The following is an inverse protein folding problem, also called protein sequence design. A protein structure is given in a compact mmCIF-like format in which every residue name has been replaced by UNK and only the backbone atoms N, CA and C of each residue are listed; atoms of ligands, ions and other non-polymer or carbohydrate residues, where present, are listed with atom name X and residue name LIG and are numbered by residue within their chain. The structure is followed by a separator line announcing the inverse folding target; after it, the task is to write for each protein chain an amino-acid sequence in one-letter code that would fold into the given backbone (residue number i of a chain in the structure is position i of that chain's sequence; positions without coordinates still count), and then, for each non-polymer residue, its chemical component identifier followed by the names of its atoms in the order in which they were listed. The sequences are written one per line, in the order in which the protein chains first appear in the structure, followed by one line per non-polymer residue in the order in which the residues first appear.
data_IF_934527119939
#
_entry.id   IF_934527119939
#
_cell.length_a   1.000
_cell.length_b   1.000
_cell.length_c   1.000
_cell.angle_alpha   90.00
_cell.angle_beta   90.00
_cell.angle_gamma   90.00
#
_symmetry.space_group_name_H-M   'P 1'
#
loop_
_entity.id
_entity.type
_entity.pdbx_description
1 polymer ?
#
# COMPACT_ATOMS: atom_id res chain seq x y z
N UNK A 1 20.95 25.77 -22.61
CA UNK A 1 20.41 25.16 -22.22
C UNK A 1 18.58 25.54 -22.44
N UNK A 2 18.22 24.58 -23.23
CA UNK A 2 16.76 25.15 -23.59
C UNK A 2 15.63 24.89 -22.36
N UNK A 3 14.88 25.62 -21.53
CA UNK A 3 13.87 25.54 -20.39
C UNK A 3 12.60 25.26 -21.58
N UNK A 4 11.44 24.30 -20.73
CA UNK A 4 10.33 24.16 -20.99
C UNK A 4 9.61 24.21 -19.70
N UNK A 5 8.96 25.22 -19.43
CA UNK A 5 7.84 25.74 -18.47
C UNK A 5 6.65 24.81 -18.67
N UNK A 6 6.25 24.15 -18.13
CA UNK A 6 5.05 22.99 -18.23
C UNK A 6 3.83 23.85 -16.99
N UNK A 7 2.87 24.40 -18.15
CA UNK A 7 1.87 25.45 -17.59
C UNK A 7 0.61 24.32 -17.16
N UNK A 8 0.77 23.19 -16.84
CA UNK A 8 -0.20 22.35 -15.93
C UNK A 8 0.57 21.15 -15.51
N UNK A 9 0.00 20.34 -14.50
CA UNK A 9 0.22 18.92 -13.73
C UNK A 9 0.66 17.99 -15.15
N UNK A 10 2.02 17.37 -14.74
CA UNK A 10 2.12 15.98 -15.79
C UNK A 10 2.19 15.02 -14.73
N UNK A 11 1.47 14.10 -15.34
CA UNK A 11 1.63 12.54 -14.81
C UNK A 11 2.98 11.81 -15.26
N UNK A 12 3.58 11.25 -14.00
CA UNK A 12 5.28 10.89 -14.82
C UNK A 12 4.32 9.41 -14.74
N UNK A 13 3.41 8.66 -14.04
CA UNK A 13 3.48 7.64 -14.57
C UNK A 13 2.72 6.75 -16.31
N UNK A 14 2.35 8.35 -16.86
CA UNK A 14 1.72 7.73 -18.33
C UNK A 14 1.78 8.85 -19.30
N UNK A 15 1.99 9.90 -18.66
CA UNK A 15 2.20 11.22 -19.46
C UNK A 15 3.04 11.20 -20.12
N UNK A 16 4.09 10.73 -20.22
CA UNK A 16 5.28 11.22 -21.12
C UNK A 16 5.50 9.33 -21.19
N UNK A 17 5.90 9.81 -22.95
CA UNK A 17 6.72 8.33 -23.95
C UNK A 17 7.71 8.01 -22.90
N UNK A 18 8.33 7.17 -22.57
CA UNK A 18 9.47 6.75 -21.80
C UNK A 18 10.93 6.85 -22.57
N UNK A 19 10.53 6.07 -24.34
CA UNK A 19 11.50 6.12 -25.11
C UNK A 19 11.89 7.47 -25.93
N UNK A 20 10.96 8.44 -26.37
CA UNK A 20 11.21 9.87 -26.38
C UNK A 20 11.43 10.95 -25.98
N UNK A 21 10.99 10.95 -24.43
CA UNK A 21 10.63 12.05 -23.60
C UNK A 21 9.47 12.79 -23.80
N UNK A 22 8.44 12.41 -24.99
CA UNK A 22 7.39 13.37 -25.58
C UNK A 22 6.55 13.44 -24.53
N UNK A 23 5.35 14.58 -24.41
CA UNK A 23 4.51 14.83 -23.67
C UNK A 23 3.57 14.23 -24.26
N UNK A 24 2.64 12.63 -23.95
CA UNK A 24 1.44 12.36 -24.09
C UNK A 24 0.30 12.32 -23.81
N UNK A 25 0.57 13.29 -22.88
CA UNK A 25 -0.63 12.87 -21.82
C UNK A 25 -1.86 14.18 -22.81
N UNK A 26 -2.80 13.67 -22.73
CA UNK A 26 -4.18 13.97 -23.34
C UNK A 26 -4.58 15.04 -22.68
N UNK A 27 -4.91 16.47 -23.57
CA UNK A 27 -5.16 17.68 -22.51
C UNK A 27 -4.11 18.47 -21.62
N UNK A 28 -3.01 18.18 -22.28
CA UNK A 28 -1.78 18.42 -21.76
C UNK A 28 -1.49 20.17 -22.75
N UNK A 29 -1.33 21.25 -22.43
CA UNK A 29 -1.29 22.41 -22.70
C UNK A 29 0.16 22.41 -24.08
N UNK A 30 1.36 21.41 -23.31
CA UNK A 30 2.81 21.08 -24.29
C UNK A 30 2.37 19.89 -24.49
N UNK A 31 1.30 19.32 -24.90
CA UNK A 31 1.23 17.97 -25.59
C UNK A 31 1.95 17.74 -26.65
N UNK A 32 3.14 16.64 -27.52
CA UNK A 32 4.39 16.49 -28.41
C UNK A 32 5.29 17.50 -28.24
N UNK A 33 5.51 18.32 -27.35
CA UNK A 33 6.64 18.90 -26.46
C UNK A 33 7.44 17.93 -26.14
N UNK A 34 9.18 17.69 -25.88
CA UNK A 34 9.81 16.47 -25.66
C UNK A 34 10.52 17.36 -24.39
N UNK A 35 10.66 16.43 -23.50
CA UNK A 35 11.48 17.00 -21.99
C UNK A 35 12.93 16.59 -22.30
N UNK A 36 13.03 15.90 -22.97
CA UNK A 36 14.43 15.04 -23.33
C UNK A 36 15.29 15.76 -23.47
N UNK A 37 16.77 16.41 -22.65
CA UNK A 37 18.26 16.91 -22.56
C UNK A 37 17.53 18.34 -22.44
N UNK A 38 16.64 18.79 -21.72
CA UNK A 38 15.72 20.05 -21.41
C UNK A 38 15.94 20.64 -20.24
N UNK A 39 15.71 21.98 -19.90
CA UNK A 39 15.43 21.68 -17.99
C UNK A 39 13.97 22.60 -18.01
N UNK A 40 13.10 21.81 -16.98
CA UNK A 40 11.91 21.55 -16.77
C UNK A 40 11.62 22.09 -15.61
N UNK A 41 10.63 23.02 -15.93
CA UNK A 41 10.04 23.78 -15.20
C UNK A 41 8.39 22.89 -14.83
N UNK A 42 8.19 22.63 -13.97
CA UNK A 42 6.69 22.26 -12.89
C UNK A 42 6.08 22.80 -12.35
N UNK A 43 4.91 23.09 -11.58
CA UNK A 43 4.47 22.89 -10.21
C UNK A 43 4.77 21.59 -9.41
N UNK A 44 3.74 20.68 -10.24
CA UNK A 44 3.37 19.47 -9.45
C UNK A 44 3.13 18.88 -10.33
N UNK A 45 2.95 17.16 -10.08
CA UNK A 45 3.22 15.99 -10.74
C UNK A 45 1.38 15.52 -10.15
N UNK A 46 0.80 14.68 -11.29
CA UNK A 46 -0.75 14.06 -10.57
C UNK A 46 -0.33 12.79 -11.22
N UNK A 47 -0.71 11.72 -10.60
CA UNK A 47 -1.07 10.43 -10.87
C UNK A 47 -0.50 9.69 -9.38
N UNK A 48 0.04 8.45 -9.71
CA UNK A 48 0.30 7.45 -8.74
C UNK A 48 2.27 7.79 -8.38
N UNK A 49 2.30 7.18 -7.03
CA UNK A 49 3.72 6.90 -6.64
C UNK A 49 4.58 6.48 -7.02
N UNK A 50 3.65 5.28 -8.03
CA UNK A 50 4.64 4.37 -8.84
C UNK A 50 4.85 5.15 -10.38
N UNK A 51 4.88 6.40 -10.69
CA UNK A 51 5.29 7.43 -11.17
C UNK A 51 6.80 7.31 -10.79
N UNK A 52 7.37 7.35 -9.94
CA UNK A 52 9.13 7.23 -9.26
C UNK A 52 10.04 6.69 -10.24
N UNK A 53 9.28 5.67 -11.11
CA UNK A 53 10.06 4.42 -11.97
C UNK A 53 10.34 4.73 -12.57
N UNK A 54 9.53 5.84 -13.59
CA UNK A 54 9.66 6.13 -15.06
C UNK A 54 10.96 7.02 -15.15
N UNK A 55 11.64 7.82 -13.89
CA UNK A 55 12.56 8.93 -14.06
C UNK A 55 13.82 7.81 -14.51
N UNK A 56 14.00 6.10 -14.04
CA UNK A 56 15.31 5.12 -14.61
C UNK A 56 14.62 4.81 -15.90
N UNK A 57 13.31 4.66 -16.47
CA UNK A 57 13.02 4.25 -17.62
C UNK A 57 13.53 5.88 -18.78
N UNK A 58 13.19 6.76 -18.30
CA UNK A 58 13.91 7.74 -18.93
C UNK A 58 14.93 8.31 -18.79
N UNK A 59 16.02 8.19 -18.18
CA UNK A 59 17.73 8.22 -17.85
C UNK A 59 18.18 7.35 -18.94
N UNK A 60 17.51 5.35 -18.65
CA UNK A 60 18.05 4.44 -19.84
C UNK A 60 17.70 4.79 -20.76
N UNK A 61 16.51 5.55 -21.72
CA UNK A 61 16.61 5.78 -23.09
C UNK A 61 17.12 6.93 -23.56
N UNK A 62 17.85 7.50 -22.57
CA UNK A 62 18.60 8.95 -23.22
C UNK A 62 17.45 9.93 -23.31
N UNK A 63 16.21 9.97 -22.60
CA UNK A 63 14.74 10.95 -22.78
C UNK A 63 14.65 11.25 -21.14
N UNK A 64 15.55 11.26 -20.46
CA UNK A 64 15.28 12.24 -19.39
C UNK A 64 16.09 13.77 -19.38
N UNK A 65 15.35 14.90 -18.91
CA UNK A 65 15.11 15.95 -18.99
C UNK A 65 17.04 16.15 -17.79
N UNK A 66 17.62 17.37 -18.47
CA UNK A 66 18.68 18.01 -17.55
C UNK A 66 18.73 17.97 -16.19
N UNK A 67 18.00 18.88 -16.15
CA UNK A 67 17.09 19.41 -14.55
C UNK A 67 15.99 19.48 -14.67
N UNK A 68 15.02 19.18 -13.55
CA UNK A 68 14.12 19.77 -12.74
C UNK A 68 13.80 20.72 -11.88
N UNK A 69 12.80 21.94 -12.14
CA UNK A 69 12.66 23.44 -11.06
C UNK A 69 11.35 22.65 -10.90
N UNK A 70 11.16 22.71 -9.62
CA UNK A 70 9.67 22.08 -9.19
C UNK A 70 8.87 23.48 -8.10
N UNK A 71 8.23 24.05 -8.44
CA UNK A 71 7.31 24.81 -7.98
C UNK A 71 7.14 24.53 -6.47
N UNK A 72 6.41 23.23 -6.18
CA UNK A 72 5.16 22.92 -5.25
C UNK A 72 5.82 21.74 -4.71
N UNK A 73 5.73 21.27 -3.65
CA UNK A 73 5.55 20.11 -2.86
C UNK A 73 5.03 18.69 -3.84
N UNK A 74 6.33 17.60 -4.03
CA UNK A 74 5.47 16.56 -4.76
C UNK A 74 6.65 15.63 -4.69
N UNK A 75 6.43 14.48 -4.37
CA UNK A 75 7.34 13.72 -3.55
C UNK A 75 7.62 12.45 -4.89
N UNK A 76 6.87 12.43 -5.68
CA UNK A 76 7.38 11.44 -6.91
C UNK A 76 8.33 12.27 -7.63
N UNK A 77 8.40 13.20 -7.89
CA UNK A 77 8.99 13.85 -8.63
C UNK A 77 10.23 14.08 -7.85
N UNK A 78 10.33 14.50 -6.58
CA UNK A 78 11.71 13.73 -6.03
C UNK A 78 12.55 12.88 -5.87
N UNK A 79 11.82 11.43 -6.42
CA UNK A 79 12.53 10.17 -6.90
C UNK A 79 13.48 10.06 -8.64
N UNK A 80 13.52 11.24 -9.00
CA UNK A 80 13.93 11.44 -9.94
C UNK A 80 15.78 12.01 -9.50
N UNK A 81 16.11 12.61 -8.76
CA UNK A 81 17.23 12.22 -7.81
C UNK A 81 17.55 11.22 -7.57
N UNK A 82 17.17 10.20 -7.71
CA UNK A 82 17.74 8.67 -7.42
C UNK A 82 17.98 8.31 -8.66
N UNK A 83 17.27 8.64 -10.10
CA UNK A 83 17.70 8.65 -11.12
C UNK A 83 19.03 9.50 -11.81
N UNK A 84 19.74 10.67 -11.04
CA UNK A 84 20.75 10.91 -11.10
C UNK A 84 20.00 11.91 -11.89
N UNK A 85 19.02 13.12 -11.12
CA UNK A 85 18.24 13.73 -12.44
C UNK A 85 17.91 14.64 -11.30
N UNK A 86 18.69 16.01 -11.37
CA UNK A 86 18.96 16.56 -10.41
C UNK A 86 17.61 17.90 -9.94
N UNK A 87 16.96 18.14 -9.09
CA UNK A 87 15.44 18.49 -8.60
C UNK A 87 16.42 19.68 -8.13
N UNK A 88 15.57 21.06 -8.10
CA UNK A 88 16.11 22.07 -7.35
C UNK A 88 14.56 22.85 -6.74
N UNK A 89 14.32 22.93 -5.46
CA UNK A 89 13.04 23.33 -5.29
C UNK A 89 12.79 24.52 -5.05
N UNK A 90 11.80 25.59 -5.43
CA UNK A 90 11.73 26.78 -5.16
C UNK A 90 10.67 26.92 -3.99
N UNK A 91 10.62 28.05 -3.25
CA UNK A 91 10.43 28.89 -2.20
C UNK A 91 10.04 27.82 -0.67
N UNK A 92 11.22 26.71 -0.39
CA UNK A 92 11.22 25.75 0.10
C UNK A 92 12.79 25.85 1.25
N UNK A 93 12.04 25.66 2.70
CA UNK A 93 13.53 25.64 3.26
C UNK A 93 14.46 24.44 2.99
N UNK A 94 15.64 24.38 2.98
CA UNK A 94 17.00 23.84 3.05
C UNK A 94 16.64 22.81 4.60
N UNK A 95 16.29 21.61 4.41
CA UNK A 95 16.72 20.68 5.87
C UNK A 95 17.89 19.78 5.41
N UNK A 96 19.20 19.68 6.33
CA UNK A 96 20.00 18.70 5.92
C UNK A 96 20.51 17.34 7.14
N UNK A 97 20.83 16.70 6.58
CA UNK A 97 20.88 15.59 7.33
C UNK A 97 22.58 15.74 7.97
N UNK A 98 22.38 15.97 9.15
CA UNK A 98 23.96 15.45 9.60
C UNK A 98 24.43 14.35 9.82
N UNK A 99 24.62 13.32 8.81
CA UNK A 99 25.48 11.97 8.67
C UNK A 99 26.02 12.07 7.77
N UNK A 100 27.64 12.00 7.48
CA UNK A 100 28.39 12.02 6.62
C UNK A 100 28.65 10.57 6.18
N UNK A 101 28.19 9.50 6.97
CA UNK A 101 28.58 8.03 6.64
C UNK A 101 27.33 7.67 5.60
N UNK A 102 26.24 8.93 5.47
CA UNK A 102 25.01 8.26 4.22
C UNK A 102 25.48 8.58 3.00
N UNK A 103 25.10 8.11 2.17
CA UNK A 103 26.13 7.35 0.86
C UNK A 103 24.95 9.28 -0.33
N UNK A 104 25.67 10.33 -0.44
CA UNK A 104 25.84 11.61 -1.25
C UNK A 104 24.34 11.22 -1.54
N UNK A 105 24.17 10.34 -2.41
CA UNK A 105 22.92 10.54 -3.57
C UNK A 105 21.48 10.31 -3.11
N UNK A 106 21.51 9.21 -1.79
CA UNK A 106 20.89 9.08 -0.90
C UNK A 106 20.41 10.22 0.01
N UNK A 107 21.33 10.34 0.43
CA UNK A 107 21.38 12.14 1.45
C UNK A 107 20.76 13.18 1.12
N UNK A 108 21.05 13.66 -0.14
CA UNK A 108 20.48 14.59 -1.39
C UNK A 108 18.62 14.10 -1.39
N UNK A 109 18.46 13.02 -1.86
CA UNK A 109 16.88 12.39 -1.56
C UNK A 109 16.76 12.50 -0.58
N UNK A 110 16.71 12.50 0.11
CA UNK A 110 16.21 12.80 1.91
C UNK A 110 15.61 14.37 2.11
N UNK A 111 17.04 14.73 1.94
CA UNK A 111 17.21 16.42 2.27
C UNK A 111 15.81 16.79 1.36
N UNK A 112 15.68 16.44 0.13
CA UNK A 112 14.62 17.39 -0.56
C UNK A 112 13.04 16.59 -0.13
N UNK A 113 13.25 15.30 0.08
CA UNK A 113 12.02 14.76 1.16
C UNK A 113 11.55 15.11 2.02
N UNK A 114 12.42 16.43 2.95
CA UNK A 114 12.21 16.88 4.31
C UNK A 114 11.82 18.23 3.61
N UNK A 115 12.47 18.96 2.57
CA UNK A 115 12.11 19.75 1.90
C UNK A 115 10.69 20.49 2.30
N UNK A 116 10.39 19.55 0.93
CA UNK A 116 9.29 19.43 0.60
C UNK A 116 7.97 19.42 1.56
N UNK A 117 8.58 18.29 1.88
CA UNK A 117 7.48 18.01 3.68
C UNK A 117 7.52 18.64 4.33
N UNK A 118 7.82 19.89 5.25
CA UNK A 118 8.29 20.79 5.55
C UNK A 118 8.67 20.31 6.96
N UNK A 119 9.71 18.77 7.02
CA UNK A 119 10.33 18.71 7.94
C UNK A 119 11.18 19.69 8.66
N UNK A 120 11.23 19.16 10.25
CA UNK A 120 12.64 20.40 10.60
C UNK A 120 13.83 19.44 10.46
N UNK A 121 13.37 18.18 10.83
CA UNK A 121 14.86 17.15 11.02
C UNK A 121 13.86 16.09 11.08
N UNK A 122 15.32 15.09 11.09
CA UNK A 122 15.20 13.95 10.90
C UNK A 122 15.21 12.93 12.57
N UNK A 123 14.41 11.66 12.22
CA UNK A 123 14.52 10.74 13.37
C UNK A 123 15.71 9.54 12.75
N UNK A 124 16.26 8.78 13.44
CA UNK A 124 16.48 7.65 12.71
C UNK A 124 15.45 6.70 13.77
N UNK A 125 15.67 5.47 12.98
CA UNK A 125 14.18 4.46 12.75
C UNK A 125 15.09 3.16 12.47
N UNK A 126 13.93 2.37 13.48
CA UNK A 126 14.87 1.02 13.17
C UNK A 126 14.00 -0.07 12.46
N UNK A 127 12.70 0.21 12.19
CA UNK A 127 12.48 -0.57 10.84
C UNK A 127 11.77 0.01 9.83
N UNK A 128 11.72 -0.65 8.74
CA UNK A 128 10.91 0.12 7.44
C UNK A 128 9.95 -1.19 6.81
N UNK A 129 9.04 -0.98 6.48
CA UNK A 129 7.91 -1.91 5.90
C UNK A 129 7.66 -1.33 4.26
N UNK A 130 8.50 -2.26 3.44
CA UNK A 130 8.89 -1.38 1.78
C UNK A 130 7.37 -2.32 1.04
N UNK A 131 6.89 -0.97 0.08
CA UNK A 131 5.98 -1.11 -0.60
C UNK A 131 6.33 -1.23 -2.17
N UNK A 132 4.86 -1.80 -2.88
CA UNK A 132 5.18 -1.21 -4.32
C UNK A 132 6.00 -2.28 -4.97
N UNK A 133 6.52 -3.70 -4.05
CA UNK A 133 7.39 -4.96 -4.34
C UNK A 133 6.56 -6.05 -5.37
N UNK A 134 5.65 -5.82 -6.09
CA UNK A 134 4.72 -6.53 -7.18
C UNK A 134 5.46 -5.68 -8.29
N UNK A 135 5.76 -7.24 -9.60
CA UNK A 135 5.95 -6.91 -10.66
C UNK A 135 4.82 -6.33 -11.33
N UNK A 136 3.60 -5.95 -10.85
CA UNK A 136 2.51 -5.24 -11.58
C UNK A 136 2.53 -3.89 -11.68
N UNK A 137 3.29 -3.48 -10.26
CA UNK A 137 2.92 -2.34 -9.36
C UNK A 137 4.56 -1.62 -9.70
N UNK A 138 5.74 -2.25 -9.63
CA UNK A 138 6.72 -1.56 -9.89
C UNK A 138 7.23 -1.61 -11.49
N UNK A 139 7.02 -2.14 -12.36
CA UNK A 139 6.81 -2.60 -13.67
C UNK A 139 8.87 -3.23 -13.84
N UNK A 140 9.14 -3.10 -14.75
CA UNK A 140 9.90 -3.84 -15.96
C UNK A 140 11.27 -2.34 -15.08
N UNK A 141 10.93 -1.17 -15.46
CA UNK A 141 11.71 0.15 -15.51
C UNK A 141 12.56 0.06 -13.70
N UNK A 142 11.28 -0.05 -12.53
CA UNK A 142 11.42 -0.14 -11.22
C UNK A 142 12.45 -1.66 -10.72
N UNK A 143 11.94 -2.64 -11.56
CA UNK A 143 12.62 -4.01 -11.30
C UNK A 143 14.08 -3.43 -11.92
N UNK A 144 14.74 -3.26 -12.97
CA UNK A 144 15.47 -2.81 -13.43
C UNK A 144 16.61 -2.03 -12.48
N UNK A 145 16.20 -0.89 -12.19
CA UNK A 145 16.31 0.32 -11.49
C UNK A 145 17.13 -0.62 -10.11
N UNK A 146 15.96 -1.62 -9.47
CA UNK A 146 16.41 -2.61 -8.39
C UNK A 146 17.53 -3.49 -8.28
N UNK A 147 17.66 -3.95 -9.26
CA UNK A 147 18.57 -4.75 -9.77
C UNK A 147 20.21 -3.92 -9.63
N UNK A 148 20.03 -2.66 -10.63
CA UNK A 148 21.05 -2.14 -10.66
C UNK A 148 21.91 -1.28 -9.44
N UNK A 149 21.20 -1.58 -8.37
CA UNK A 149 21.42 -0.96 -6.90
C UNK A 149 21.40 -2.13 -5.59
N UNK A 150 20.94 -3.26 -6.08
CA UNK A 150 20.93 -4.71 -5.12
C UNK A 150 22.25 -4.68 -4.43
N UNK A 151 23.64 -4.62 -5.54
CA UNK A 151 24.83 -4.71 -4.98
C UNK A 151 25.61 -3.65 -4.21
N UNK A 152 24.96 -2.38 -4.67
CA UNK A 152 25.31 -1.21 -4.15
C UNK A 152 24.91 -0.66 -2.64
N UNK A 153 23.70 -0.73 -2.29
CA UNK A 153 22.79 -1.02 -1.34
C UNK A 153 22.97 -1.63 -0.20
N UNK A 154 23.30 -1.43 1.24
CA UNK A 154 23.08 -2.86 2.13
C UNK A 154 22.07 -1.78 3.16
N UNK A 155 20.76 -2.33 3.97
CA UNK A 155 20.01 -2.11 4.76
C UNK A 155 20.61 -1.74 5.92
N UNK A 156 20.42 -0.98 6.79
CA UNK A 156 21.02 -0.62 8.00
C UNK A 156 19.75 -1.06 8.86
N UNK A 157 18.52 -1.33 8.35
CA UNK A 157 17.69 -1.57 9.36
C UNK A 157 16.58 -2.52 9.15
N UNK A 158 16.07 -2.89 10.25
CA UNK A 158 15.14 -4.05 9.60
C UNK A 158 13.95 -4.01 8.64
N UNK A 159 14.34 -4.17 7.47
CA UNK A 159 13.19 -4.07 6.47
C UNK A 159 12.70 -5.30 6.35
N UNK A 160 11.05 -5.32 6.13
CA UNK A 160 10.15 -6.17 5.66
C UNK A 160 9.55 -5.67 4.24
N UNK A 161 8.74 -6.65 3.59
CA UNK A 161 8.08 -6.43 2.42
C UNK A 161 7.39 -6.92 2.21
N UNK A 162 6.08 -5.77 1.52
CA UNK A 162 4.94 -5.94 1.13
C UNK A 162 4.67 -7.58 0.16
N UNK A 163 3.67 -7.91 0.22
CA UNK A 163 2.87 -8.89 -0.63
C UNK A 163 3.43 -8.88 -1.92
N UNK A 164 4.21 -9.84 -2.49
CA UNK A 164 4.32 -10.03 -4.12
C UNK A 164 3.42 -10.22 -5.06
N UNK A 165 3.19 -10.29 -6.27
CA UNK A 165 2.06 -10.73 -6.95
C UNK A 165 2.04 -12.58 -7.23
N UNK A 166 2.79 -13.26 -6.41
CA UNK A 166 2.37 -14.42 -6.70
C UNK A 166 3.28 -15.40 -5.38
N UNK A 167 2.95 -16.57 -5.03
CA UNK A 167 2.73 -17.45 -3.90
C UNK A 167 4.60 -17.37 -4.70
N UNK A 168 5.43 -17.13 -3.60
CA UNK A 168 7.03 -17.29 -4.35
C UNK A 168 7.44 -18.90 -4.40
N UNK A 169 6.63 -19.21 -3.42
CA UNK A 169 7.26 -21.11 -4.14
C UNK A 169 6.09 -21.92 -5.02
N UNK A 170 4.71 -21.97 -4.92
CA UNK A 170 3.91 -22.58 -5.37
C UNK A 170 2.97 -21.81 -6.51
N UNK A 171 3.46 -20.14 -6.89
CA UNK A 171 3.29 -19.91 -8.28
C UNK A 171 3.13 -20.49 -9.08
N UNK A 172 3.71 -21.82 -9.53
CA UNK A 172 3.13 -22.45 -11.15
C UNK A 172 1.41 -23.00 -11.11
N UNK A 173 1.29 -23.63 -9.73
CA UNK A 173 0.30 -24.09 -8.96
C UNK A 173 -0.60 -23.05 -8.92
N UNK A 174 -0.44 -21.80 -8.59
CA UNK A 174 -1.59 -20.59 -8.67
C UNK A 174 -1.49 -20.29 -10.22
N UNK A 175 -1.07 -20.88 -11.47
CA UNK A 175 -0.87 -20.36 -12.67
C UNK A 175 -0.70 -19.52 -13.01
N UNK A 176 0.49 -18.64 -12.66
CA UNK A 176 1.02 -17.59 -12.82
C UNK A 176 1.93 -17.81 -14.16
N UNK A 177 1.67 -16.50 -15.31
CA UNK A 177 2.60 -16.62 -16.00
C UNK A 177 4.49 -16.46 -15.84
N UNK A 178 5.00 -17.34 -16.86
CA UNK A 178 6.32 -17.34 -16.69
C UNK A 178 7.24 -15.86 -16.37
N UNK A 179 6.71 -15.01 -17.53
CA UNK A 179 7.20 -13.87 -17.61
C UNK A 179 6.63 -12.92 -16.08
N UNK A 180 5.85 -12.96 -15.52
CA UNK A 180 5.32 -12.24 -14.77
C UNK A 180 5.98 -12.70 -13.51
N UNK A 181 6.27 -14.13 -13.67
CA UNK A 181 6.97 -14.98 -12.60
C UNK A 181 8.50 -14.34 -12.11
N UNK A 182 8.92 -14.40 -13.65
CA UNK A 182 10.37 -14.34 -13.36
C UNK A 182 10.98 -12.65 -13.84
N UNK A 183 10.17 -11.86 -13.93
CA UNK A 183 10.27 -10.43 -13.06
C UNK A 183 10.12 -10.15 -11.54
N UNK A 184 8.83 -10.78 -10.99
CA UNK A 184 8.52 -11.29 -9.44
C UNK A 184 9.85 -11.38 -8.93
N UNK A 185 10.24 -12.37 -9.30
CA UNK A 185 11.65 -13.45 -8.78
C UNK A 185 12.90 -12.14 -8.69
N UNK A 186 12.98 -11.38 -9.62
CA UNK A 186 14.76 -10.68 -9.82
C UNK A 186 13.95 -9.70 -8.96
N UNK A 187 12.64 -8.51 -8.48
CA UNK A 187 12.13 -8.25 -7.62
C UNK A 187 12.85 -8.33 -6.05
N UNK A 188 12.43 -9.77 -5.86
CA UNK A 188 12.44 -10.28 -4.66
C UNK A 188 14.01 -10.33 -4.07
N UNK A 189 15.16 -10.87 -4.99
CA UNK A 189 16.11 -11.41 -5.31
C UNK A 189 17.05 -10.09 -4.95
N UNK A 190 16.97 -8.95 -5.69
CA UNK A 190 17.22 -7.97 -5.60
C UNK A 190 16.79 -7.01 -3.93
N UNK A 191 15.96 -7.46 -3.26
CA UNK A 191 15.32 -6.60 -2.17
C UNK A 191 16.32 -8.10 -1.04
N UNK A 192 16.41 -9.28 -1.02
CA UNK A 192 16.82 -9.77 -0.39
C UNK A 192 18.13 -9.46 -0.33
N UNK A 193 19.17 -9.73 -1.55
CA UNK A 193 20.42 -9.37 -1.53
C UNK A 193 20.72 -7.34 -0.73
N UNK A 194 19.88 -6.78 -0.86
CA UNK A 194 20.00 -5.42 0.13
C UNK A 194 19.69 -5.73 1.54
N UNK A 195 19.50 -6.93 2.18
CA UNK A 195 18.79 -7.66 3.16
C UNK A 195 17.69 -7.11 3.63
N UNK A 196 16.71 -7.40 2.55
CA UNK A 196 15.37 -7.56 2.77
C UNK A 196 15.11 -8.65 3.75
N UNK A 197 14.49 -9.02 4.67
CA UNK A 197 13.78 -10.14 5.66
C UNK A 197 12.40 -10.53 4.15
N UNK A 198 12.66 -11.70 4.12
CA UNK A 198 11.57 -12.32 3.09
C UNK A 198 10.44 -12.71 3.84
N UNK A 199 9.53 -11.68 4.79
CA UNK A 199 8.04 -11.90 4.92
C UNK A 199 6.88 -11.33 4.24
N UNK A 200 7.03 -10.76 3.12
CA UNK A 200 6.03 -10.65 1.65
C UNK A 200 4.51 -10.94 2.31
N UNK A 201 3.89 -9.84 3.22
CA UNK A 201 2.51 -9.66 4.00
C UNK A 201 2.56 -7.78 4.50
N UNK A 202 1.03 -7.49 3.98
CA UNK A 202 0.93 -6.80 4.68
C UNK A 202 0.45 -6.24 6.26
N UNK A 203 1.00 -7.60 6.42
CA UNK A 203 0.61 -7.20 8.15
C UNK A 203 1.99 -7.58 9.15
N UNK A 204 3.20 -7.23 8.68
CA UNK A 204 4.57 -7.05 9.59
C UNK A 204 4.18 -7.00 10.85
N UNK A 205 3.59 -6.47 11.51
CA UNK A 205 3.16 -6.16 12.72
C UNK A 205 3.08 -7.48 12.98
N UNK A 206 2.53 -8.72 12.73
CA UNK A 206 1.93 -10.04 12.88
C UNK A 206 3.34 -11.24 12.69
N UNK A 207 4.39 -10.31 11.82
CA UNK A 207 5.20 -10.93 11.47
C UNK A 207 6.59 -10.79 11.64
N UNK A 208 6.80 -10.57 12.66
CA UNK A 208 7.74 -10.04 13.62
C UNK A 208 8.39 -8.63 13.15
N UNK A 209 8.02 -7.60 12.70
CA UNK A 209 8.37 -6.38 12.82
C UNK A 209 7.08 -5.40 13.25
N UNK A 210 7.03 -5.50 14.72
CA UNK A 210 6.29 -4.81 15.73
C UNK A 210 7.23 -3.51 16.41
N UNK A 211 6.61 -2.70 15.68
CA UNK A 211 7.72 -1.23 16.39
C UNK A 211 6.98 -0.88 17.80
N UNK A 212 7.77 0.14 19.00
CA UNK A 212 7.13 0.33 19.83
C UNK A 212 6.36 1.45 19.73
N UNK A 213 5.69 1.58 21.11
CA UNK A 213 4.67 2.90 21.29
C UNK A 213 5.82 4.32 21.06
N UNK A 214 5.18 5.18 20.45
CA UNK A 214 6.12 6.61 20.10
C UNK A 214 7.05 6.29 18.87
N UNK A 215 7.64 5.03 18.89
CA UNK A 215 8.61 4.54 18.05
C UNK A 215 8.19 5.36 16.34
N UNK A 216 9.19 5.83 15.74
CA UNK A 216 9.45 6.35 14.77
C UNK A 216 9.77 5.34 13.35
N UNK A 217 9.12 5.19 12.34
CA UNK A 217 9.50 3.79 11.33
C UNK A 217 9.24 5.05 10.30
N UNK A 218 9.66 3.95 8.98
CA UNK A 218 9.47 4.40 7.70
C UNK A 218 8.43 3.10 7.41
N UNK A 219 7.28 3.17 6.48
CA UNK A 219 6.52 2.22 6.09
C UNK A 219 5.72 2.59 5.07
N UNK A 220 5.48 2.01 3.83
CA UNK A 220 4.56 2.29 2.76
C UNK A 220 3.59 1.54 2.97
N UNK A 221 2.99 0.61 3.67
CA UNK A 221 1.79 -0.62 2.79
C UNK A 221 0.85 1.06 3.98
N UNK A 222 0.22 0.72 3.17
CA UNK A 222 -1.56 2.00 3.73
C UNK A 222 -2.28 1.35 4.84
N UNK A 223 -2.21 0.36 4.91
CA UNK A 223 -3.20 -0.34 6.11
C UNK A 223 -2.21 -0.64 7.30
N UNK A 224 -1.13 -0.87 6.79
CA UNK A 224 0.16 -1.52 8.20
C UNK A 224 0.40 -0.13 8.74
N UNK A 225 0.65 1.23 8.07
CA UNK A 225 0.58 2.41 8.70
C UNK A 225 -0.62 2.50 10.01
N UNK A 226 -1.85 2.75 9.07
CA UNK A 226 -3.02 2.72 9.82
C UNK A 226 -2.76 2.25 11.05
N UNK A 227 -2.82 1.30 11.02
CA UNK A 227 -2.54 -0.23 12.04
C UNK A 227 -1.72 0.28 12.87
N UNK A 228 -0.15 0.57 12.60
CA UNK A 228 1.09 1.10 13.80
C UNK A 228 0.31 2.51 14.49
N UNK A 229 -0.03 3.70 13.61
CA UNK A 229 -0.42 5.04 14.23
C UNK A 229 -1.30 4.17 15.25
N UNK A 230 -2.69 3.87 14.83
CA UNK A 230 -3.81 3.71 15.84
C UNK A 230 -3.82 2.86 16.99
N UNK A 231 -3.38 1.57 16.42
CA UNK A 231 -3.36 0.44 17.54
C UNK A 231 -1.96 0.32 18.58
N UNK A 232 -0.61 0.54 18.00
CA UNK A 232 0.55 0.00 18.73
C UNK A 232 0.96 1.77 18.64
N UNK A 233 0.40 3.01 18.17
CA UNK A 233 1.10 4.04 18.65
C UNK A 233 2.46 4.39 18.05
N UNK A 234 2.81 3.73 17.10
CA UNK A 234 4.17 3.79 16.59
C UNK A 234 3.72 5.23 15.45
N UNK A 235 4.64 5.29 15.02
CA UNK A 235 4.83 6.99 13.94
C UNK A 235 4.98 6.38 12.74
N UNK A 236 4.37 6.74 11.63
CA UNK A 236 4.76 6.73 10.18
C UNK A 236 3.92 7.94 9.23
N UNK A 237 4.08 7.95 7.96
CA UNK A 237 3.14 8.25 6.99
C UNK A 237 3.14 7.13 6.48
N UNK A 238 1.90 7.41 5.14
CA UNK A 238 2.21 6.60 4.03
C UNK A 238 3.30 7.01 2.73
N UNK A 239 4.54 6.20 3.47
CA UNK A 239 5.47 6.67 2.71
C UNK A 239 5.72 5.84 1.11
N UNK A 240 6.25 6.24 0.39
CA UNK A 240 6.75 5.89 -1.15
C UNK A 240 7.57 4.57 -1.20
N UNK A 241 7.06 3.97 -1.96
CA UNK A 241 8.00 3.10 -2.18
C UNK A 241 9.60 2.85 -2.54
N UNK A 242 10.38 4.10 -3.33
CA UNK A 242 11.80 4.41 -3.28
C UNK A 242 12.34 5.08 -2.24
N UNK A 243 11.38 5.82 -1.39
CA UNK A 243 11.59 6.76 -0.28
C UNK A 243 11.69 5.02 1.32
N UNK A 244 11.14 4.32 0.99
CA UNK A 244 11.73 3.12 1.89
C UNK A 244 12.62 2.22 1.86
N UNK A 245 12.90 2.11 0.77
CA UNK A 245 14.38 1.86 0.35
C UNK A 245 15.34 2.25 0.75
N UNK A 246 15.38 4.03 0.33
CA UNK A 246 16.07 4.92 0.76
C UNK A 246 16.40 4.81 2.74
N UNK A 247 15.13 4.93 3.12
CA UNK A 247 15.24 5.25 4.75
C UNK A 247 15.56 3.67 4.89
N UNK A 248 15.26 2.46 4.10
CA UNK A 248 16.03 1.46 4.80
C UNK A 248 17.47 1.35 5.12
N UNK A 249 18.08 1.86 3.46
CA UNK A 249 19.48 1.94 3.46
C UNK A 249 20.44 3.38 4.05
N UNK A 250 19.52 4.31 4.63
CA UNK A 250 20.59 5.53 5.80
C UNK A 250 19.75 5.18 6.91
N UNK A 251 19.17 4.69 7.99
CA UNK A 251 18.14 4.28 9.11
C UNK A 251 17.70 5.91 9.45
N UNK A 252 16.81 6.48 8.68
CA UNK A 252 16.24 7.67 8.84
C UNK A 252 15.12 8.07 7.75
N UNK A 253 14.26 8.75 8.16
CA UNK A 253 13.02 9.03 7.84
C UNK A 253 13.18 10.97 8.46
N UNK A 254 12.45 11.66 7.52
CA UNK A 254 12.17 12.99 7.72
C UNK A 254 10.76 12.98 8.96
N UNK A 255 10.89 14.02 9.98
CA UNK A 255 9.39 13.94 10.81
C UNK A 255 8.61 15.31 10.25
N UNK A 256 8.05 14.68 9.85
CA UNK A 256 6.61 15.44 8.92
C UNK A 256 5.08 14.28 9.72
N UNK A 257 4.05 15.01 9.04
CA UNK A 257 2.76 14.18 8.81
C UNK A 257 2.91 13.35 10.43
N UNK A 258 1.83 12.64 10.11
CA UNK A 258 1.62 11.38 11.74
C UNK A 258 2.92 11.45 12.30
N UNK A 259 4.02 11.73 12.47
CA UNK A 259 5.25 11.48 13.23
C UNK A 259 5.39 12.98 14.20
N UNK A 260 4.45 14.02 14.11
CA UNK A 260 4.15 15.05 14.92
C UNK A 260 2.78 14.94 15.30
N UNK A 261 3.08 15.39 16.92
CA UNK A 261 1.82 15.10 17.87
C UNK A 261 0.26 16.17 17.64
N UNK A 262 0.83 16.86 16.97
CA UNK A 262 -0.66 17.82 16.43
C UNK A 262 -0.79 18.17 15.42
N UNK A 263 -0.54 16.46 14.43
CA UNK A 263 -1.46 16.10 13.44
C UNK A 263 -2.16 14.79 13.39
N UNK A 264 -1.76 14.23 14.77
CA UNK A 264 -2.68 12.94 15.66
C UNK A 264 -3.76 13.51 16.64
N UNK A 265 -4.07 14.51 16.60
CA UNK A 265 -4.97 15.27 16.97
C UNK A 265 -6.28 14.77 16.38
N UNK A 266 -7.39 13.92 16.64
CA UNK A 266 -8.52 13.73 16.23
C UNK A 266 -9.71 14.94 16.03
N UNK A 267 -9.97 15.17 14.34
CA UNK A 267 -11.12 15.77 13.98
C UNK A 267 -12.98 15.54 13.47
N UNK A 268 -13.13 14.02 14.23
CA UNK A 268 -14.15 13.90 13.83
C UNK A 268 -14.46 12.80 14.41
N UNK A 269 -15.53 13.06 15.35
CA UNK A 269 -16.66 11.83 16.34
C UNK A 269 -17.12 10.67 15.51
N UNK A 270 -17.17 9.39 15.22
CA UNK A 270 -17.92 9.00 14.55
C UNK A 270 -18.59 7.80 15.89
N UNK A 271 -20.03 7.97 15.35
CA UNK A 271 -21.12 6.88 16.29
C UNK A 271 -21.42 6.26 15.12
N UNK A 272 -21.62 5.10 15.32
CA UNK A 272 -21.81 3.98 14.56
C UNK A 272 -22.91 3.32 15.30
N UNK A 273 -24.28 2.92 14.81
CA UNK A 273 -25.59 2.27 15.48
C UNK A 273 -25.29 1.30 15.76
N UNK A 274 -24.88 0.30 14.99
CA UNK A 274 -24.47 -0.91 15.22
C UNK A 274 -23.40 -1.24 14.47
N UNK A 275 -22.68 -2.32 15.11
CA UNK A 275 -21.93 -3.14 14.17
C UNK A 275 -21.81 -4.57 14.46
N UNK A 276 -22.56 -5.63 13.59
CA UNK A 276 -22.85 -7.19 14.27
C UNK A 276 -21.85 -7.40 13.55
N UNK A 277 -20.93 -7.68 12.79
CA UNK A 277 -20.06 -8.66 11.92
C UNK A 277 -18.77 -7.74 11.30
N UNK A 278 -17.81 -8.62 10.86
CA UNK A 278 -15.96 -7.55 10.50
C UNK A 278 -16.49 -7.55 9.75
N UNK A 279 -17.73 -7.27 8.38
CA UNK A 279 -17.63 -6.10 7.12
C UNK A 279 -18.34 -5.01 7.77
N UNK A 280 -19.50 -5.24 8.70
CA UNK A 280 -19.30 -3.33 9.06
C UNK A 280 -18.32 -2.54 9.60
N UNK A 281 -17.29 -3.62 10.13
CA UNK A 281 -16.31 -2.33 10.31
C UNK A 281 -15.35 -2.22 8.99
N UNK A 282 -15.21 -2.87 8.45
CA UNK A 282 -14.80 -2.44 6.78
C UNK A 282 -15.15 -1.68 6.04
N UNK A 283 -16.97 -0.86 6.48
CA UNK A 283 -18.12 -0.45 5.41
C UNK A 283 -17.96 0.79 6.45
N UNK A 284 -17.97 0.88 7.95
CA UNK A 284 -17.86 2.29 8.51
C UNK A 284 -16.64 2.85 7.83
N UNK A 285 -15.35 2.37 8.54
CA UNK A 285 -14.16 2.93 7.93
C UNK A 285 -13.85 3.29 6.51
N UNK A 286 -14.28 2.76 5.35
CA UNK A 286 -14.17 2.84 4.32
C UNK A 286 -15.72 4.31 4.06
N UNK A 287 -16.08 4.49 4.41
CA UNK A 287 -17.13 5.49 4.50
C UNK A 287 -16.66 6.48 4.90
N UNK A 288 -16.22 6.41 5.93
CA UNK A 288 -14.80 7.78 6.67
C UNK A 288 -14.08 7.90 5.70
N UNK A 289 -13.46 7.25 5.28
CA UNK A 289 -12.42 7.35 4.10
C UNK A 289 -13.24 8.57 2.98
N UNK A 290 -14.32 7.74 2.35
CA UNK A 290 -15.32 8.36 1.34
C UNK A 290 -15.08 9.71 1.30
N UNK A 291 -16.22 10.04 2.80
CA UNK A 291 -16.48 11.33 2.84
C UNK A 291 -15.71 12.46 3.95
N UNK A 292 -14.82 11.84 4.24
CA UNK A 292 -14.22 12.87 4.94
C UNK A 292 -12.69 11.77 5.14
N UNK A 293 -11.91 12.44 3.56
CA UNK A 293 -10.47 12.43 3.70
C UNK A 293 -9.48 12.79 4.42
N UNK A 294 -8.46 12.03 4.77
CA UNK A 294 -7.52 12.74 5.73
C UNK A 294 -7.63 13.01 6.87
N UNK A 295 -8.99 12.80 7.35
CA UNK A 295 -9.59 12.93 8.84
C UNK A 295 -8.67 11.94 9.84
N UNK A 296 -8.79 12.41 11.09
CA UNK A 296 -8.32 11.77 12.08
C UNK A 296 -9.54 11.08 12.80
N UNK A 297 -9.98 10.18 12.61
CA UNK A 297 -11.67 9.58 13.41
C UNK A 297 -11.45 9.09 14.67
N UNK A 298 -12.13 9.77 15.17
CA UNK A 298 -12.51 9.05 16.59
C UNK A 298 -13.99 7.87 16.30
N UNK A 299 -13.59 7.04 16.34
CA UNK A 299 -14.38 5.87 16.20
C UNK A 299 -15.28 5.27 17.83
N UNK A 300 -16.51 5.85 18.35
CA UNK A 300 -16.88 5.68 19.45
C UNK A 300 -17.99 3.81 19.35
N UNK A 301 -16.62 3.02 19.07
CA UNK A 301 -17.36 1.27 19.54
C UNK A 301 -16.90 1.15 20.96
N UNK A 302 -17.63 0.17 21.11
CA UNK A 302 -17.36 -0.24 22.56
C UNK A 302 -16.03 -1.35 22.86
N UNK A 303 -15.73 -2.30 21.37
CA UNK A 303 -14.99 -3.87 21.49
C UNK A 303 -14.63 -3.66 19.71
N UNK A 304 -13.53 -3.99 19.70
CA UNK A 304 -13.19 -4.51 18.57
C UNK A 304 -11.84 -5.34 18.71
N UNK A 305 -12.05 -6.56 17.89
CA UNK A 305 -10.85 -7.05 18.00
C UNK A 305 -9.59 -6.95 16.78
N UNK A 306 -8.90 -7.82 16.99
CA UNK A 306 -7.58 -7.80 15.95
C UNK A 306 -7.86 -7.72 14.62
N UNK A 307 -9.08 -8.56 13.95
CA UNK A 307 -9.51 -8.21 13.04
C UNK A 307 -10.12 -7.22 12.45
N UNK A 308 -10.81 -6.56 13.28
CA UNK A 308 -11.93 -5.55 12.99
C UNK A 308 -10.95 -3.76 13.06
N UNK A 309 -9.88 -4.12 14.12
CA UNK A 309 -9.29 -3.12 14.03
C UNK A 309 -8.09 -3.29 12.45
N UNK A 310 -7.78 -4.57 12.23
CA UNK A 310 -6.78 -3.86 10.82
C UNK A 310 -8.26 -3.77 9.26
N UNK A 311 -9.60 -4.14 9.87
CA UNK A 311 -10.32 -4.05 8.59
C UNK A 311 -10.33 -2.47 8.58
N UNK A 312 -10.89 -1.94 9.80
CA UNK A 312 -10.85 -0.61 9.93
C UNK A 312 -9.74 -0.07 9.20
N UNK A 313 -8.29 -0.39 9.59
CA UNK A 313 -7.05 0.42 9.37
C UNK A 313 -6.59 0.00 7.33
N UNK A 314 -7.85 -0.59 7.31
CA UNK A 314 -7.41 -1.29 5.64
C UNK A 314 -8.59 -0.54 4.50
N UNK A 315 -9.51 -0.50 5.06
CA UNK A 315 -10.70 0.18 4.66
C UNK A 315 -10.61 1.73 4.76
N UNK A 316 -10.16 2.18 5.82
CA UNK A 316 -10.11 3.55 5.71
C UNK A 316 -8.92 4.46 4.85
N UNK A 317 -7.68 3.50 4.77
CA UNK A 317 -6.71 4.02 3.72
C UNK A 317 -6.91 3.51 2.78
N UNK A 318 -7.90 2.55 2.03
CA UNK A 318 -8.19 2.63 0.91
C UNK A 318 -9.18 3.41 0.00
N UNK A 319 -9.87 3.99 1.12
CA UNK A 319 -10.80 4.98 0.33
C UNK A 319 -10.82 6.60 0.52
N UNK A 320 -9.78 6.87 1.63
CA UNK A 320 -9.85 8.23 1.82
C UNK A 320 -8.36 8.59 2.33
N UNK A 321 -7.50 7.73 2.38
CA UNK A 321 -5.99 8.27 2.78
C UNK A 321 -6.23 8.33 4.45
N UNK A 322 -6.80 7.79 5.02
CA UNK A 322 -6.56 7.96 6.80
C UNK A 322 -5.58 6.73 7.33
N UNK A 323 -4.48 7.75 7.42
CA UNK A 323 -3.48 7.15 8.08
C UNK A 323 -4.09 6.89 9.50
N UNK A 324 -4.44 7.53 10.20
CA UNK A 324 -4.80 6.97 11.37
C UNK A 324 -5.63 7.00 12.03
N UNK A 325 -6.31 6.31 13.21
CA UNK A 325 -7.66 6.54 13.91
C UNK A 325 -7.28 5.81 15.15
N UNK A 326 -8.55 6.86 16.05
CA UNK A 326 -8.58 6.32 17.67
C UNK A 326 -9.82 5.60 17.56
N UNK A 327 -9.59 4.64 18.45
CA UNK A 327 -11.06 4.27 19.77
C UNK A 327 -10.73 4.32 20.84
N UNK A 328 -11.55 5.14 21.82
CA UNK A 328 -11.48 5.17 23.50
C UNK A 328 -11.52 3.56 24.08
N UNK A 329 -10.50 3.84 24.85
CA UNK A 329 -10.37 2.86 25.51
C UNK A 329 -9.34 1.44 25.12
N UNK A 330 -9.07 1.31 23.78
CA UNK A 330 -8.92 0.28 22.98
C UNK A 330 -7.33 0.88 22.71
N UNK A 331 -7.41 2.36 21.90
CA UNK A 331 -6.12 2.89 21.32
C UNK A 331 -5.49 3.24 22.27
N UNK A 332 -3.88 3.10 21.77
CA UNK A 332 -3.17 3.69 23.30
C UNK A 332 -2.78 5.45 23.33
N UNK A 333 -3.23 5.71 22.12
CA UNK A 333 -2.93 7.53 22.01
C UNK A 333 -4.07 8.28 22.95
N UNK A 334 -3.20 9.36 22.90
CA UNK A 334 -4.04 10.39 23.81
C UNK A 334 -4.84 10.89 23.21
N UNK A 335 -6.36 11.20 24.16
CA UNK A 335 -7.60 12.00 23.08
C UNK A 335 -8.13 13.07 23.88
N UNK A 336 -8.26 13.71 22.82
CA UNK A 336 -8.94 15.20 22.47
C UNK A 336 -10.41 14.97 22.47
N UNK A 337 -11.23 15.86 22.73
CA UNK A 337 -12.34 16.09 21.96
C UNK A 337 -12.07 16.18 20.65
N UNK A 338 -13.00 15.45 19.82
CA UNK A 338 -12.98 16.02 18.00
C UNK A 338 -14.12 17.68 18.12
N UNK A 339 -13.74 18.18 17.06
CA UNK A 339 -14.48 19.21 16.35
C UNK A 339 -15.74 19.01 15.90
N UNK A 340 -15.84 17.94 15.20
CA UNK A 340 -17.33 17.64 14.50
C UNK A 340 -17.38 16.50 14.99
N UNK A 341 -18.58 16.26 14.53
CA UNK A 341 -19.31 14.70 15.19
C UNK A 341 -20.02 14.17 14.08
N UNK A 342 -20.50 13.05 13.44
CA UNK A 342 -21.29 12.14 12.78
C UNK A 342 -22.01 10.83 13.43
N UNK A 343 -23.37 10.71 12.92
CA UNK A 343 -23.99 9.31 12.70
C UNK A 343 -23.98 8.58 11.67
N UNK A 344 -23.34 7.02 12.15
CA UNK A 344 -23.30 6.33 10.62
C UNK A 344 -24.65 5.20 11.18
N UNK A 345 -25.25 5.30 9.91
CA UNK A 345 -26.57 3.97 9.93
C UNK A 345 -26.29 3.00 9.66
N UNK A 346 -26.93 1.79 10.07
CA UNK A 346 -27.48 0.81 9.14
C UNK A 346 -27.41 1.12 7.55
N UNK A 347 -28.34 1.78 7.32
CA UNK A 347 -28.61 2.10 5.75
C UNK A 347 -27.25 2.59 5.10
N UNK A 348 -26.66 3.79 5.45
CA UNK A 348 -25.26 3.80 5.36
C UNK A 348 -24.05 3.02 5.04
N UNK A 349 -24.46 1.81 5.62
CA UNK A 349 -23.34 0.99 5.57
C UNK A 349 -23.99 -0.02 4.67
N UNK A 350 -24.98 -0.42 4.63
CA UNK A 350 -25.79 -1.51 3.83
C UNK A 350 -25.48 -0.42 1.99
N UNK A 351 -25.82 0.46 1.56
CA UNK A 351 -25.82 1.37 0.25
C UNK A 351 -24.10 1.33 0.12
N UNK A 352 -23.33 1.66 0.67
CA UNK A 352 -21.99 1.42 0.43
C UNK A 352 -21.44 -0.45 0.01
N UNK A 353 -21.96 -1.14 0.97
CA UNK A 353 -22.13 -2.65 0.75
C UNK A 353 -22.46 -2.76 -1.59
N UNK A 354 -23.81 -2.67 -1.30
CA UNK A 354 -24.21 -2.10 -2.83
C UNK A 354 -23.51 -1.40 -3.94
N UNK A 355 -22.88 -0.13 -3.58
CA UNK A 355 -21.86 0.61 -4.15
C UNK A 355 -20.51 -0.09 -4.87
N UNK A 356 -20.36 -0.81 -3.94
CA UNK A 356 -18.96 -1.71 -4.24
C UNK A 356 -19.15 -3.40 -4.87
N UNK A 357 -20.50 -3.93 -4.87
CA UNK A 357 -20.67 -4.85 -5.29
C UNK A 357 -21.12 -4.41 -6.83
N UNK A 358 -20.96 -5.08 -7.96
CA UNK A 358 -21.22 -4.97 -9.28
C UNK A 358 -22.01 -6.18 -10.01
N UNK A 359 -21.98 -6.93 -8.91
CA UNK A 359 -22.92 -8.17 -9.28
C UNK A 359 -23.33 -9.06 -8.20
N UNK A 360 -24.43 -9.91 -8.26
CA UNK A 360 -25.23 -10.78 -7.69
C UNK A 360 -25.02 -12.46 -8.17
N UNK A 361 -23.90 -13.18 -7.22
CA UNK A 361 -23.91 -14.68 -7.61
C UNK A 361 -23.46 -14.82 -9.04
N UNK A 362 -22.50 -16.03 -9.18
CA UNK A 362 -22.03 -16.41 -10.52
C UNK A 362 -20.85 -16.37 -10.70
N UNK A 363 -20.10 -16.14 -9.18
CA UNK A 363 -18.15 -15.98 -9.33
C UNK A 363 -17.53 -16.77 -9.35
N UNK A 364 -16.37 -16.60 -10.22
CA UNK A 364 -15.33 -17.17 -11.28
C UNK A 364 -14.13 -17.34 -9.35
N UNK A 365 -13.85 -16.88 -9.06
CA UNK A 365 -13.03 -17.18 -7.47
C UNK A 365 -14.04 -16.33 -5.69
N UNK A 366 -13.68 -16.72 -5.27
CA UNK A 366 -13.91 -16.20 -3.91
C UNK A 366 -12.33 -15.96 -3.48
N UNK A 367 -12.22 -14.42 -2.75
CA UNK A 367 -10.33 -13.95 -2.11
C UNK A 367 -10.81 -13.91 -0.76
N UNK A 368 -9.87 -14.12 0.14
CA UNK A 368 -10.19 -13.88 1.43
C UNK A 368 -8.63 -13.89 2.06
N UNK A 369 -8.85 -12.37 2.82
CA UNK A 369 -7.36 -12.20 3.44
C UNK A 369 -6.99 -10.77 2.87
N UNK A 370 -7.36 -10.07 2.79
CA UNK A 370 -7.15 -8.30 2.62
C UNK A 370 -7.42 -7.73 3.70
N UNK A 371 -6.91 -7.12 4.46
CA UNK A 371 -5.35 -7.53 5.29
C UNK A 371 -5.22 -9.74 5.07
N UNK A 372 -3.82 -9.70 5.20
CA UNK A 372 -3.28 -11.55 5.20
C UNK A 372 -4.25 -11.50 6.66
N UNK A 373 -4.49 -13.19 6.34
CA UNK A 373 -5.54 -13.65 7.50
C UNK A 373 -4.27 -13.57 8.82
N UNK A 374 -4.64 -13.54 9.61
CA UNK A 374 -4.22 -13.93 11.37
C UNK A 374 -4.34 -15.35 11.60
N UNK A 375 -3.44 -15.90 12.58
CA UNK A 375 -3.83 -17.36 12.85
C UNK A 375 -5.03 -17.49 13.55
N UNK A 376 -6.05 -16.69 14.36
CA UNK A 376 -7.45 -16.52 14.64
C UNK A 376 -8.08 -16.57 13.88
N UNK A 377 -8.07 -15.59 12.67
CA UNK A 377 -8.61 -15.37 11.53
C UNK A 377 -9.02 -16.93 10.54
N UNK A 378 -7.88 -17.58 10.39
CA UNK A 378 -7.66 -18.70 9.68
C UNK A 378 -8.76 -19.83 10.40
N UNK A 379 -8.16 -19.84 12.11
CA UNK A 379 -9.34 -20.65 12.81
C UNK A 379 -10.59 -20.78 12.86
N UNK A 380 -11.22 -19.77 12.64
CA UNK A 380 -12.10 -19.13 12.68
C UNK A 380 -13.35 -19.44 10.97
N UNK A 381 -12.27 -19.13 10.28
CA UNK A 381 -12.83 -19.94 8.67
C UNK A 381 -12.64 -21.22 8.50
N UNK A 382 -11.82 -21.68 9.76
CA UNK A 382 -11.85 -23.33 8.86
C UNK A 382 -12.65 -24.04 9.52
N UNK A 383 -13.51 -23.13 10.89
CA UNK A 383 -14.29 -23.89 11.40
C UNK A 383 -15.55 -23.34 10.97
N UNK A 384 -16.16 -22.38 10.22
CA UNK A 384 -16.95 -22.13 9.36
C UNK A 384 -17.26 -22.94 7.80
N UNK A 385 -15.86 -23.69 7.63
CA UNK A 385 -15.58 -24.43 6.86
C UNK A 385 -16.45 -26.21 6.90
N UNK A 386 -16.68 -25.82 8.40
CA UNK A 386 -16.35 -27.89 8.50
C UNK A 386 -17.66 -27.83 8.17
N UNK A 387 -17.68 -29.43 7.50
CA UNK A 387 -18.70 -30.14 7.00
C UNK A 387 -18.88 -29.47 5.78
N UNK A 388 -18.46 -28.54 4.99
CA UNK A 388 -18.86 -28.38 3.89
C UNK A 388 -18.11 -29.07 2.82
N UNK A 389 -18.08 -28.12 1.41
CA UNK A 389 -17.55 -28.01 0.09
C UNK A 389 -17.51 -26.97 -1.11
N UNK A 390 -16.39 -26.95 -1.25
CA UNK A 390 -16.96 -25.23 -1.96
C UNK A 390 -17.37 -25.82 -3.27
N UNK A 391 -17.94 -25.00 -3.82
CA UNK A 391 -18.52 -25.40 -5.45
C UNK A 391 -17.80 -24.39 -6.29
N UNK A 392 -16.88 -23.22 -6.03
CA UNK A 392 -16.09 -22.77 -6.74
C UNK A 392 -14.58 -22.50 -6.56
N UNK A 393 -14.21 -21.69 -7.09
CA UNK A 393 -12.70 -22.02 -6.44
C UNK A 393 -12.37 -20.72 -5.20
N UNK A 394 -11.92 -21.71 -4.35
CA UNK A 394 -11.35 -20.62 -2.96
C UNK A 394 -10.21 -19.97 -2.81
N UNK A 395 -9.63 -18.86 -2.83
CA UNK A 395 -8.00 -18.48 -2.60
C UNK A 395 -8.06 -17.98 -1.26
N UNK A 396 -7.11 -18.14 -0.55
CA UNK A 396 -7.23 -17.74 1.00
C UNK A 396 -5.61 -17.56 1.06
N UNK A 397 -5.86 -15.94 1.44
CA UNK A 397 -4.26 -15.67 1.59
C UNK A 397 -3.49 -14.74 3.21
N UNK A 398 -2.05 -15.42 3.54
CA UNK A 398 -2.10 -15.34 4.77
C UNK A 398 -0.51 -15.17 4.91
N UNK A 399 0.48 -14.79 5.72
CA UNK A 399 1.87 -14.72 5.30
C UNK A 399 2.13 -16.33 5.75
N UNK A 400 3.57 -16.56 5.27
CA UNK A 400 4.32 -17.09 5.06
C UNK A 400 4.38 -17.80 6.47
N UNK A 401 4.94 -16.60 7.45
CA UNK A 401 5.17 -17.45 9.03
C UNK A 401 4.34 -18.06 9.80
N UNK A 402 3.01 -18.14 9.27
CA UNK A 402 2.15 -18.54 9.93
C UNK A 402 1.70 -20.46 9.00
N UNK A 403 2.39 -20.16 8.19
CA UNK A 403 2.83 -22.23 7.34
C UNK A 403 3.10 -23.25 8.58
N UNK A 404 3.90 -23.11 9.25
CA UNK A 404 4.19 -24.03 10.41
C UNK A 404 3.15 -24.31 11.32
N UNK A 405 2.53 -23.05 11.80
CA UNK A 405 1.81 -22.89 12.62
C UNK A 405 -0.10 -23.30 12.33
N UNK A 406 -0.28 -23.72 11.04
CA UNK A 406 -1.77 -23.46 10.23
C UNK A 406 -2.01 -25.29 9.85
N UNK A 407 -0.62 -25.92 9.73
CA UNK A 407 -0.80 -27.24 9.21
C UNK A 407 -2.50 -28.13 9.53
N UNK A 408 -2.48 -28.28 10.49
CA UNK A 408 -3.72 -28.89 10.97
C UNK A 408 -4.99 -28.22 10.24
N UNK A 409 -4.87 -26.95 10.34
CA UNK A 409 -6.06 -25.92 9.86
C UNK A 409 -6.05 -25.41 8.35
N UNK A 410 -4.85 -26.08 7.50
CA UNK A 410 -4.33 -25.69 5.91
C UNK A 410 -5.03 -27.22 5.52
N UNK A 411 -5.00 -28.22 6.50
CA UNK A 411 -5.81 -29.93 5.87
C UNK A 411 -7.24 -29.53 5.94
N UNK A 412 -8.18 -29.09 7.04
CA UNK A 412 -9.40 -28.81 6.44
C UNK A 412 -9.48 -28.04 5.86
N UNK A 413 -9.03 -26.85 5.76
CA UNK A 413 -9.52 -25.62 4.76
C UNK A 413 -9.25 -26.26 3.03
N UNK A 414 -7.97 -27.46 2.84
CA UNK A 414 -7.77 -27.69 1.83
C UNK A 414 -8.92 -28.93 1.56
N UNK A 415 -9.38 -29.81 2.37
CA UNK A 415 -11.09 -30.62 2.45
C UNK A 415 -12.01 -29.76 2.25
N UNK A 416 -12.32 -28.51 2.41
CA UNK A 416 -13.01 -27.60 2.01
C UNK A 416 -13.28 -27.40 0.75
N UNK A 417 -11.87 -27.72 -0.14
CA UNK A 417 -11.62 -27.23 -1.67
C UNK A 417 -11.06 -26.07 -2.15
N UNK A 418 -10.53 -25.30 -0.44
CA UNK A 418 -9.97 -23.93 -0.57
C UNK A 418 -8.70 -24.11 -0.78
N UNK A 419 -7.61 -23.03 -1.88
CA UNK A 419 -6.47 -23.00 -1.56
C UNK A 419 -5.59 -22.37 -0.86
N UNK A 420 -4.28 -22.19 0.18
CA UNK A 420 -4.01 -21.13 0.98
C UNK A 420 -2.60 -20.64 -0.04
N UNK A 421 -2.53 -19.60 -0.12
CA UNK A 421 -1.34 -18.74 -0.81
C UNK A 421 -0.48 -17.87 -0.07
N UNK A 422 0.69 -17.98 -0.02
CA UNK A 422 1.75 -17.17 0.78
C UNK A 422 2.52 -16.12 -0.01
N UNK A 423 2.83 -15.10 0.50
CA UNK A 423 4.19 -14.19 0.29
C UNK A 423 2.62 -13.13 -0.98
N UNK A 424 1.65 -13.09 -1.11
CA UNK A 424 0.92 -12.65 -2.67
C UNK A 424 -0.32 -11.80 -2.12
N UNK A 425 -0.91 -11.15 -2.29
CA UNK A 425 -1.79 -10.72 -2.31
C UNK A 425 -2.88 -10.98 -3.82
N UNK A 426 -3.76 -11.38 -4.15
CA UNK A 426 -5.35 -10.93 -4.45
C UNK A 426 -5.09 -9.56 -6.08
N UNK A 427 -4.94 -8.14 -4.89
CA UNK A 427 -5.32 -7.11 -5.64
C UNK A 427 -3.26 -6.79 -6.66
N UNK A 428 -2.49 -7.24 -6.06
CA UNK A 428 -1.26 -7.62 -7.25
C UNK A 428 -1.23 -8.88 -7.81
N UNK A 429 -1.73 -9.72 -7.23
CA UNK A 429 -1.99 -10.86 -8.85
C UNK A 429 -2.03 -11.03 -10.04
N UNK A 430 -1.58 -11.25 -11.13
CA UNK A 430 -2.42 -10.93 -12.08
C UNK A 430 -3.70 -11.68 -13.01
N UNK A 431 -4.84 -11.62 -12.07
CA UNK A 431 -5.78 -12.51 -12.15
C UNK A 431 -6.44 -12.16 -13.29
N UNK A 432 -6.62 -11.91 -14.07
CA UNK A 432 -7.12 -10.86 -15.44
C UNK A 432 -6.77 -12.10 -16.06
N UNK A 433 -5.40 -11.80 -16.19
CA UNK A 433 -4.54 -13.30 -17.53
C UNK A 433 -4.90 -15.13 -16.92
N UNK A 434 -5.36 -15.02 -15.98
CA UNK A 434 -5.83 -16.26 -15.31
C UNK A 434 -7.31 -16.25 -15.75
N UNK A 435 -7.56 -15.66 -16.64
CA UNK A 435 -8.83 -15.75 -17.09
C UNK A 435 -10.07 -15.58 -16.27
N UNK A 436 -9.87 -15.11 -14.65
CA UNK A 436 -10.53 -14.52 -13.71
C UNK A 436 -11.55 -13.29 -14.40
N UNK A 437 -12.76 -12.86 -13.99
CA UNK A 437 -13.11 -11.78 -14.09
C UNK A 437 -14.27 -11.32 -13.34
N UNK A 438 -15.01 -12.05 -12.82
CA UNK A 438 -15.76 -11.96 -11.17
C UNK A 438 -15.21 -12.50 -10.17
N UNK A 439 -15.26 -12.26 -8.94
CA UNK A 439 -14.73 -12.05 -7.73
C UNK A 439 -15.70 -11.76 -6.77
N UNK A 440 -15.57 -12.58 -5.76
CA UNK A 440 -16.42 -12.42 -4.02
C UNK A 440 -15.15 -12.24 -2.96
N UNK A 441 -15.32 -10.85 -2.06
CA UNK A 441 -14.70 -10.76 -1.06
C UNK A 441 -15.21 -10.43 0.08
N UNK A 442 -14.92 -10.71 1.30
CA UNK A 442 -15.12 -9.60 2.69
C UNK A 442 -14.40 -8.43 3.52
N UNK A 443 -13.92 -8.80 2.07
CA UNK A 443 -12.88 -7.00 2.23
C UNK A 443 -12.84 -5.41 1.35
N UNK A 444 -13.87 -4.49 1.98
CA UNK A 444 -13.42 -3.60 1.35
C UNK A 444 -12.54 -3.38 0.73
N UNK A 445 -11.59 -2.87 1.12
CA UNK A 445 -10.17 -2.54 0.76
C UNK A 445 -10.01 -3.79 -0.84
N UNK A 446 -10.08 -5.07 -0.91
CA UNK A 446 -9.85 -5.78 -1.80
C UNK A 446 -11.27 -5.56 -3.10
N UNK A 447 -12.18 -5.20 -2.38
CA UNK A 447 -13.25 -4.79 -3.51
C UNK A 447 -13.12 -3.77 -4.05
N UNK A 448 -12.62 -2.76 -3.41
CA UNK A 448 -12.05 -1.31 -4.17
C UNK A 448 -10.83 -1.51 -5.42
N UNK A 449 -9.85 -1.91 -4.91
CA UNK A 449 -8.44 -2.15 -5.48
C UNK A 449 -8.97 -3.63 -6.64
N UNK A 450 -9.60 -4.18 -6.59
CA UNK A 450 -9.70 -5.07 -7.21
C UNK A 450 -10.63 -4.53 -8.85
N UNK A 451 -11.56 -4.02 -7.79
CA UNK A 451 -11.94 -3.52 -9.92
C UNK A 451 -11.60 -2.15 -9.70
N UNK A 452 -10.96 -1.10 -9.24
CA UNK A 452 -10.44 -0.24 -9.83
C UNK A 452 -8.77 -0.08 -10.42
N UNK A 453 -7.86 -1.49 -10.02
CA UNK A 453 -7.05 -1.64 -10.53
C UNK A 453 -6.21 -2.68 -11.24
N UNK A 454 -7.54 -3.70 -11.19
CA UNK A 454 -7.84 -4.55 -12.28
C UNK A 454 -9.25 -4.93 -13.38
N UNK A 455 -9.68 -3.93 -13.12
CA UNK A 455 -10.84 -3.69 -13.22
C UNK A 455 -11.80 -5.11 -13.67
N UNK A 456 -11.89 -5.97 -12.49
CA UNK A 456 -12.89 -6.81 -12.39
C UNK A 456 -13.82 -6.59 -11.88
N UNK A 457 -15.45 -7.15 -11.60
CA UNK A 457 -16.42 -7.28 -11.35
C UNK A 457 -16.01 -7.66 -9.83
N UNK A 458 -16.67 -7.38 -9.02
CA UNK A 458 -16.74 -7.65 -7.49
C UNK A 458 -18.21 -7.59 -6.90
N UNK A 459 -18.33 -8.45 -6.26
CA UNK A 459 -19.27 -8.92 -4.91
C UNK A 459 -18.99 -8.75 -3.72
N UNK A 460 -19.35 -7.64 -2.92
CA UNK A 460 -19.07 -7.99 -1.02
C UNK A 460 -19.62 -8.09 -0.45
N UNK A 461 -19.26 -9.14 0.51
CA UNK A 461 -20.25 -10.10 1.49
C UNK A 461 -20.14 -10.75 2.65
N UNK A 462 -20.52 -10.80 3.58
CA UNK A 462 -19.99 -11.31 4.56
C UNK A 462 -19.61 -12.12 4.86
N UNK A 463 -18.59 -12.81 5.78
CA UNK A 463 -17.81 -14.28 5.65
C UNK A 463 -18.76 -15.50 5.20
N UNK A 464 -20.11 -15.54 6.56
CA UNK A 464 -20.72 -16.21 6.34
C UNK A 464 -21.18 -16.20 5.37
N UNK A 465 -22.13 -15.41 4.76
CA UNK A 465 -22.94 -15.16 3.65
C UNK A 465 -22.46 -15.65 2.19
N UNK A 466 -20.62 -15.89 2.22
CA UNK A 466 -19.50 -16.38 1.21
C UNK A 466 -19.60 -17.97 1.74
N UNK A 467 -19.56 -18.68 2.57
CA UNK A 467 -19.38 -19.74 2.76
C UNK A 467 -21.14 -20.64 2.52
N UNK A 468 -21.82 -19.80 2.96
CA UNK A 468 -23.17 -20.28 2.73
C UNK A 468 -23.85 -20.09 0.95
N UNK A 469 -23.03 -19.24 0.77
CA UNK A 469 -23.20 -19.13 -0.80
C UNK A 469 -22.78 -19.99 -1.96
N UNK A 470 -21.53 -20.08 -1.72
CA UNK A 470 -20.47 -20.48 -2.15
C UNK A 470 -19.69 -22.35 -1.93
N UNK A 471 -20.55 -22.68 -0.97
CA UNK A 471 -20.29 -24.22 -0.22
C UNK A 471 -21.76 -25.14 -0.27
N UNK A 472 -21.79 -26.20 -0.69
CA UNK A 472 -23.27 -27.15 -0.42
C UNK A 472 -22.25 -28.00 0.86
N UNK A 473 -23.47 -28.29 1.81
CA UNK A 473 -22.82 -29.63 2.75
C UNK A 473 -22.25 -30.86 2.71
N UNK A 474 -21.22 -31.20 2.84
CA UNK A 474 -19.80 -32.52 2.75
C UNK A 474 -20.46 -33.84 2.31
#
# INVERSE_FOLDING_TARGET
MSELALSAPISWLDGIDVRTGRIVQEGHPQKGESIAGRVIRLRGSTGSTVGAYIFFALKRNNAAPLKIILEEPDSVTIAAELAGIPVELKGVKEVKLEDEEVDESLKRYLEREASISGAQRFARIKSVHISGVSYATIGEAGREWLSGIASKIRFKVTATTNPAGMDLISWRDMGIPEGFARGQIEIVDSLIEMGALPTFTCTPYLSGNLPAYGESVCWGESSAVAFINSVIGARSNREGATKTIVAAATGYTPLYGKHLDENRVPDLAVYPESLENLLHYYLLAYHIGLHYPDSVPIYNVKRASLAELKAMAAAGAASGSIEMYHIPGITPNKLSDAAKSIQVTKRDLLSLREELSSFDGGTDLVVLGCPHLSLQEIKELSDLMNGRKAIVKFWIFTARAFMPLIERLKWKIERFGARIWYDTCMVVSPLEELGIKKVTTNSAKAAKYLSSLRGLEVELLDIKEIIERYSAPE
#
